data_IF_775866002995
#
_entry.id   IF_775866002995
#
_cell.length_a   1.000
_cell.length_b   1.000
_cell.length_c   1.000
_cell.angle_alpha   90.00
_cell.angle_beta   90.00
_cell.angle_gamma   90.00
#
_symmetry.space_group_name_H-M   'P 1'
#
loop_
_entity.id
_entity.type
_entity.pdbx_description
1 polymer ?
#
# COMPACT_ATOMS: atom_id res chain seq x y z
N UNK A 1 -2.10 0.45 -6.17
CA UNK A 1 -1.04 1.48 -6.48
C UNK A 1 -0.24 1.01 -8.27
N UNK A 2 0.53 0.02 -7.99
CA UNK A 2 1.36 -0.69 -9.29
C UNK A 2 0.02 -0.11 -10.51
N UNK A 3 -0.68 -0.94 -10.75
CA UNK A 3 -1.82 -0.46 -12.03
C UNK A 3 -2.16 0.65 -12.45
N UNK A 4 -2.12 1.64 -11.18
CA UNK A 4 -2.03 3.13 -11.58
C UNK A 4 -0.58 3.77 -11.96
N UNK A 5 0.40 3.42 -11.75
CA UNK A 5 1.91 3.86 -12.52
C UNK A 5 1.72 3.25 -13.62
N UNK A 6 1.06 2.04 -13.72
CA UNK A 6 1.22 1.10 -15.63
C UNK A 6 0.58 1.92 -16.28
N UNK A 7 -0.90 2.19 -15.53
CA UNK A 7 -2.25 2.90 -16.48
C UNK A 7 -1.64 4.44 -16.95
N UNK A 8 -0.26 4.91 -16.29
CA UNK A 8 0.33 6.01 -16.81
C UNK A 8 1.67 5.95 -17.34
N UNK A 9 1.63 4.88 -17.45
CA UNK A 9 3.19 4.58 -18.52
C UNK A 9 4.33 4.51 -17.71
N UNK A 10 4.18 4.90 -16.06
CA UNK A 10 5.37 5.54 -15.63
C UNK A 10 6.16 4.02 -15.37
N UNK A 11 7.75 4.67 -15.19
CA UNK A 11 8.88 3.32 -14.42
C UNK A 11 8.26 3.57 -13.12
N UNK A 12 9.29 2.51 -12.35
CA UNK A 12 9.42 3.36 -10.76
C UNK A 12 10.27 4.51 -10.54
N UNK A 13 11.28 4.59 -11.65
CA UNK A 13 11.91 5.74 -11.41
C UNK A 13 11.55 6.60 -11.28
N UNK A 14 10.37 6.82 -12.84
CA UNK A 14 9.51 8.30 -12.57
C UNK A 14 8.79 8.90 -11.76
N UNK A 15 7.74 7.65 -11.37
CA UNK A 15 7.03 7.85 -10.12
C UNK A 15 8.08 8.01 -9.06
N UNK A 16 9.27 7.15 -8.96
CA UNK A 16 9.86 7.72 -7.74
C UNK A 16 9.95 9.18 -7.49
N UNK A 17 10.86 9.87 -8.51
CA UNK A 17 10.99 11.18 -8.88
C UNK A 17 9.98 12.60 -8.93
N UNK A 18 8.94 11.59 -9.50
CA UNK A 18 7.16 12.55 -9.13
C UNK A 18 7.02 12.79 -8.02
N UNK A 19 7.31 11.59 -7.28
CA UNK A 19 6.66 11.42 -5.79
C UNK A 19 7.69 12.01 -4.39
N UNK A 20 9.38 12.82 -5.32
CA UNK A 20 10.33 12.64 -4.12
C UNK A 20 10.17 11.50 -3.10
N UNK A 21 10.49 10.77 -3.53
CA UNK A 21 11.17 9.29 -2.93
C UNK A 21 12.19 8.47 -3.04
N UNK A 22 13.02 7.43 -2.81
CA UNK A 22 13.81 6.64 -3.51
C UNK A 22 13.16 5.53 -3.99
N UNK A 23 13.60 5.22 -5.45
CA UNK A 23 12.92 3.89 -6.16
C UNK A 23 12.89 2.96 -5.08
N UNK A 24 13.81 2.79 -4.45
CA UNK A 24 13.89 1.33 -3.47
C UNK A 24 12.40 1.87 -2.52
N UNK A 25 11.98 2.61 -2.01
CA UNK A 25 10.52 3.19 -1.57
C UNK A 25 9.78 2.14 -1.86
N UNK A 26 9.26 2.79 -3.56
CA UNK A 26 8.47 2.74 -4.39
C UNK A 26 8.21 1.22 -4.67
N UNK A 27 9.26 0.15 -5.24
CA UNK A 27 9.75 -0.79 -4.84
C UNK A 27 9.17 -1.91 -3.83
N UNK A 28 9.26 -1.40 -2.86
CA UNK A 28 8.66 -1.79 -1.14
C UNK A 28 7.58 -1.52 -0.99
N UNK A 29 7.00 -0.50 -1.53
CA UNK A 29 4.91 0.07 -1.68
C UNK A 29 4.61 -1.01 -2.27
N UNK A 30 5.07 -1.45 -3.52
CA UNK A 30 4.30 -2.64 -4.59
C UNK A 30 4.94 -3.80 -4.03
N UNK A 31 5.17 -4.11 -3.25
CA UNK A 31 5.23 -5.59 -2.87
C UNK A 31 4.45 -5.55 -1.05
N UNK A 32 3.55 -4.44 -1.05
CA UNK A 32 2.69 -3.98 0.17
C UNK A 32 3.43 -4.32 1.31
N UNK A 33 4.84 -3.41 1.10
CA UNK A 33 5.43 -3.22 2.80
C UNK A 33 4.80 -2.21 3.46
N UNK A 34 5.16 -2.16 4.98
CA UNK A 34 4.55 -0.69 5.32
C UNK A 34 5.51 0.48 5.21
N UNK A 35 4.65 1.64 4.79
CA UNK A 35 5.36 2.91 4.66
C UNK A 35 4.75 4.27 5.40
N UNK A 36 5.49 4.98 5.90
CA UNK A 36 5.07 6.17 6.11
C UNK A 36 3.77 7.37 5.41
N UNK A 37 2.98 7.54 6.58
CA UNK A 37 1.78 8.16 6.06
C UNK A 37 2.00 9.43 5.01
N UNK A 38 2.86 10.17 5.62
CA UNK A 38 3.59 10.86 4.79
C UNK A 38 4.27 10.50 3.18
N UNK A 39 4.56 9.46 3.17
CA UNK A 39 5.17 8.82 1.55
C UNK A 39 3.51 8.26 0.88
N UNK A 40 2.86 7.50 1.56
CA UNK A 40 1.43 7.26 0.70
C UNK A 40 0.70 8.94 0.22
N UNK A 41 0.90 10.27 0.90
CA UNK A 41 0.46 11.32 0.44
C UNK A 41 1.70 11.55 -0.92
N UNK A 42 2.73 11.49 -0.20
CA UNK A 42 3.59 12.21 -1.83
C UNK A 42 2.91 11.36 -3.04
N UNK A 43 3.32 9.64 -2.70
CA UNK A 43 2.67 9.05 -4.04
C UNK A 43 1.44 9.35 -4.06
N UNK A 44 0.09 9.70 -3.31
CA UNK A 44 -1.01 9.30 -4.31
C UNK A 44 -0.87 11.14 -4.85
N UNK A 45 -0.48 12.22 -4.12
CA UNK A 45 -0.35 13.19 -4.94
C UNK A 45 0.36 13.13 -6.18
N UNK A 46 1.26 12.59 -6.78
CA UNK A 46 2.05 11.91 -8.01
C UNK A 46 1.36 11.59 -8.89
N UNK A 47 -0.02 10.62 -8.51
CA UNK A 47 -0.54 9.57 -8.92
C UNK A 47 -1.50 10.78 -9.46
N UNK A 48 -1.72 11.74 -8.85
CA UNK A 48 -3.65 12.39 -8.99
C UNK A 48 -4.70 11.88 -8.08
N UNK A 49 -4.36 11.29 -7.49
CA UNK A 49 -5.41 10.29 -6.57
C UNK A 49 -5.58 10.75 -4.98
N UNK A 50 -7.00 11.06 -4.88
CA UNK A 50 -7.21 11.73 -3.54
C UNK A 50 -7.15 10.81 -2.29
N UNK A 51 -6.98 11.52 -1.17
CA UNK A 51 -6.37 10.80 0.03
C UNK A 51 -7.03 9.60 0.31
N UNK A 52 -8.65 9.88 0.17
CA UNK A 52 -9.66 8.80 0.47
C UNK A 52 -9.41 7.55 -0.06
N UNK A 53 -9.17 7.22 -0.97
CA UNK A 53 -8.61 6.26 -1.43
C UNK A 53 -7.21 5.53 -1.58
N UNK A 54 -6.39 6.08 -0.79
CA UNK A 54 -5.51 5.35 -0.08
C UNK A 54 -5.63 4.02 0.31
N UNK A 55 -6.81 3.40 0.75
CA UNK A 55 -6.92 2.23 1.31
C UNK A 55 -6.63 1.04 -0.22
N UNK A 56 -7.30 1.68 -1.03
CA UNK A 56 -7.06 0.75 -2.19
C UNK A 56 -6.13 0.58 -2.99
N UNK A 57 -5.52 1.93 -2.49
CA UNK A 57 -3.63 2.07 -3.36
C UNK A 57 -2.71 1.09 -2.27
N UNK A 58 -2.81 0.87 -0.80
CA UNK A 58 -1.91 0.61 0.16
C UNK A 58 -2.52 -0.45 1.00
N UNK A 59 -3.27 -1.80 0.38
CA UNK A 59 -3.96 -2.49 0.96
C UNK A 59 -2.86 -3.23 2.21
N UNK A 60 -3.37 -2.90 2.82
CA UNK A 60 -2.22 -3.77 4.42
C UNK A 60 -2.73 -5.07 4.08
N UNK A 61 -1.52 -5.85 4.39
CA UNK A 61 -1.01 -6.90 4.53
C UNK A 61 -2.09 -7.68 5.41
N UNK A 62 -2.89 -8.46 5.08
CA UNK A 62 -4.31 -9.47 5.34
C UNK A 62 -3.15 -9.78 6.14
N UNK A 63 -3.73 -9.51 7.67
CA UNK A 63 -3.52 -10.23 8.88
C UNK A 63 -4.28 -11.36 8.85
N UNK A 64 -3.25 -12.61 8.37
CA UNK A 64 -3.66 -14.08 8.80
C UNK A 64 -4.65 -14.18 10.12
N UNK A 65 -6.31 -14.53 9.23
CA UNK A 65 -6.49 -14.73 9.98
C UNK A 65 -6.48 -15.72 11.07
N UNK A 66 -5.60 -15.54 12.59
CA UNK A 66 -5.49 -16.60 14.10
C UNK A 66 -7.14 -17.11 13.40
N UNK A 67 -6.94 -18.20 13.20
CA UNK A 67 -8.03 -19.10 12.95
C UNK A 67 -9.27 -19.40 14.27
N UNK A 68 -9.99 -18.61 14.36
CA UNK A 68 -10.91 -19.19 15.89
C UNK A 68 -10.90 -19.60 16.50
N UNK A 69 -9.96 -19.92 17.57
CA UNK A 69 -10.68 -20.61 19.03
C UNK A 69 -11.57 -20.78 19.10
N UNK A 70 -12.63 -20.99 18.40
CA UNK A 70 -14.09 -21.18 18.87
C UNK A 70 -14.32 -22.87 18.95
N UNK A 71 -14.14 -22.88 20.35
CA UNK A 71 -13.80 -24.86 21.22
C UNK A 71 -13.59 -24.65 22.25
N UNK A 72 -14.49 -23.99 23.86
CA UNK A 72 -14.28 -24.36 25.13
C UNK A 72 -15.24 -23.72 25.89
N UNK A 73 -16.67 -23.92 25.45
CA UNK A 73 -17.68 -23.43 26.42
C UNK A 73 -18.36 -24.61 26.61
N UNK A 74 -18.35 -26.00 27.41
CA UNK A 74 -19.10 -26.18 27.97
C UNK A 74 -18.35 -26.93 29.23
N UNK A 75 -19.54 -27.26 30.02
CA UNK A 75 -18.93 -28.03 31.59
C UNK A 75 -18.09 -26.96 32.84
N UNK A 76 -18.51 -26.62 33.83
CA UNK A 76 -19.66 -27.07 34.11
C UNK A 76 -20.31 -26.45 35.31
#
# INVERSE_FOLDING_TARGET
>A
MRAARQALGWTQNELAAKADVSPRTIHAVEKNRVCRQATKRRILTALGVPWELRDDYFPRARAVRRAAAAGAAKTA
#
